data_IF_951630377844
#
_entry.id   IF_951630377844
#
_cell.length_a   1.000
_cell.length_b   1.000
_cell.length_c   1.000
_cell.angle_alpha   90.00
_cell.angle_beta   90.00
_cell.angle_gamma   90.00
#
_symmetry.space_group_name_H-M   'P 1'
#
loop_
_entity.id
_entity.type
_entity.pdbx_description
1 polymer ?
#
# COMPACT_ATOMS: atom_id res chain seq x y z
N UNK A 1 -49.64 7.56 10.20
CA UNK A 1 -49.05 6.00 10.48
C UNK A 1 -48.08 5.45 9.88
N UNK A 2 -46.96 5.48 10.01
CA UNK A 2 -45.81 4.45 9.90
C UNK A 2 -46.03 2.87 8.74
N UNK A 3 -45.60 2.31 8.09
CA UNK A 3 -44.50 1.68 8.26
C UNK A 3 -43.34 1.80 7.13
N UNK A 4 -42.21 1.98 7.25
CA UNK A 4 -40.90 1.18 5.55
C UNK A 4 -40.99 0.41 6.43
N UNK A 5 -40.50 -1.32 5.47
CA UNK A 5 -39.70 -2.35 5.75
C UNK A 5 -39.28 -2.70 4.80
N UNK A 6 -37.64 -2.08 4.55
CA UNK A 6 -36.60 -3.20 4.36
C UNK A 6 -36.56 -4.28 3.47
N UNK A 7 -36.42 -3.80 2.21
CA UNK A 7 -35.80 -4.81 1.29
C UNK A 7 -33.53 -5.40 1.82
N UNK A 8 -34.17 -6.74 2.61
CA UNK A 8 -33.23 -7.57 2.48
C UNK A 8 -32.85 -7.85 0.71
N UNK A 9 -32.21 -7.53 -0.01
CA UNK A 9 -31.48 -8.43 -1.31
C UNK A 9 -30.82 -9.35 -0.79
N UNK A 10 -31.07 -10.68 -1.06
CA UNK A 10 -30.77 -11.98 -1.09
C UNK A 10 -29.51 -11.84 -2.24
N UNK A 11 -28.50 -13.04 -1.83
CA UNK A 11 -27.41 -12.59 -2.68
C UNK A 11 -28.05 -14.36 -2.95
N UNK A 12 -28.31 -14.62 -4.38
CA UNK A 12 -28.35 -15.84 -5.02
C UNK A 12 -27.13 -16.97 -4.73
N UNK A 13 -27.68 -18.21 -4.21
CA UNK A 13 -27.04 -19.63 -4.08
C UNK A 13 -25.90 -19.61 -4.72
N UNK A 14 -26.07 -19.31 -6.50
CA UNK A 14 -24.92 -19.67 -7.34
C UNK A 14 -23.47 -18.52 -6.94
N UNK A 15 -23.69 -17.11 -6.72
CA UNK A 15 -23.22 -16.09 -6.37
C UNK A 15 -22.06 -16.31 -5.17
N UNK A 16 -22.80 -17.15 -3.80
CA UNK A 16 -22.37 -17.90 -2.83
C UNK A 16 -21.00 -18.66 -2.79
N UNK A 17 -21.42 -19.57 -3.66
CA UNK A 17 -20.21 -20.60 -4.39
C UNK A 17 -19.08 -19.85 -4.88
N UNK A 18 -19.73 -18.85 -5.69
CA UNK A 18 -18.55 -18.51 -6.71
C UNK A 18 -17.59 -17.69 -5.79
N UNK A 19 -18.37 -16.42 -4.80
CA UNK A 19 -17.58 -16.18 -3.99
C UNK A 19 -16.82 -16.73 -3.07
N UNK A 20 -17.02 -18.08 -2.41
CA UNK A 20 -16.19 -18.61 -1.61
C UNK A 20 -14.93 -19.41 -2.50
N UNK A 21 -15.36 -20.05 -4.00
CA UNK A 21 -14.03 -20.20 -4.26
C UNK A 21 -13.17 -19.37 -4.84
N UNK A 22 -13.17 -18.37 -5.10
CA UNK A 22 -12.97 -17.39 -5.34
C UNK A 22 -12.23 -16.44 -4.41
N UNK A 23 -12.73 -16.68 -2.60
CA UNK A 23 -12.01 -16.45 -1.74
C UNK A 23 -11.08 -17.39 -0.98
N UNK A 24 -11.41 -18.84 -1.24
CA UNK A 24 -10.54 -19.68 -1.15
C UNK A 24 -9.27 -19.88 -2.03
N UNK A 25 -9.51 -19.52 -3.50
CA UNK A 25 -8.42 -19.28 -4.38
C UNK A 25 -7.19 -18.23 -4.00
N UNK A 26 -7.86 -17.08 -3.57
CA UNK A 26 -6.94 -16.04 -3.14
C UNK A 26 -6.53 -16.40 -1.61
N UNK A 27 -6.98 -17.04 -1.00
CA UNK A 27 -6.29 -17.41 0.40
C UNK A 27 -5.17 -18.47 -0.18
N UNK A 28 -4.88 -19.23 -1.02
CA UNK A 28 -4.30 -20.57 -1.55
C UNK A 28 -3.38 -19.78 -2.38
N UNK A 29 -3.84 -18.46 -3.15
CA UNK A 29 -2.32 -17.90 -3.89
C UNK A 29 -1.64 -17.15 -2.86
N UNK A 30 -2.67 -16.60 -1.67
CA UNK A 30 -1.94 -15.62 -0.56
C UNK A 30 -0.58 -16.86 0.20
N UNK A 31 -1.07 -17.67 0.62
CA UNK A 31 -0.44 -19.19 1.45
C UNK A 31 0.88 -19.36 0.20
N UNK A 32 1.01 -19.77 -0.85
CA UNK A 32 1.52 -20.56 -1.23
C UNK A 32 2.66 -19.15 -1.82
N UNK A 33 2.47 -17.72 -2.13
CA UNK A 33 3.32 -16.73 -2.05
C UNK A 33 3.76 -16.32 -0.74
N UNK A 34 3.04 -16.43 0.51
CA UNK A 34 3.93 -16.28 1.86
C UNK A 34 5.24 -17.68 1.77
N UNK A 35 5.01 -18.79 1.43
CA UNK A 35 5.93 -19.58 1.18
C UNK A 35 7.03 -20.15 0.66
N UNK A 36 6.78 -18.99 -0.73
CA UNK A 36 7.59 -18.94 -1.31
C UNK A 36 9.09 -17.91 -0.61
N UNK A 37 8.29 -16.42 -0.11
CA UNK A 37 8.85 -15.48 0.77
C UNK A 37 9.81 -15.88 1.63
N UNK A 38 9.42 -17.39 2.24
CA UNK A 38 9.70 -17.79 3.27
C UNK A 38 10.87 -18.71 3.20
N UNK A 39 10.63 -19.23 2.11
CA UNK A 39 11.76 -20.56 1.27
C UNK A 39 12.90 -20.12 0.46
N UNK A 40 12.67 -18.99 -0.30
CA UNK A 40 13.70 -18.26 -1.23
C UNK A 40 15.27 -17.68 -0.74
N UNK A 41 15.88 -17.88 -1.35
CA UNK A 41 16.81 -17.09 -1.22
C UNK A 41 16.48 -15.60 -1.00
N UNK A 42 17.74 -14.98 -0.01
CA UNK A 42 17.58 -13.68 0.56
C UNK A 42 17.12 -12.83 -0.99
N UNK A 43 18.06 -12.59 -1.51
CA UNK A 43 18.50 -11.99 -2.68
C UNK A 43 16.86 -12.18 -3.64
N UNK A 44 16.22 -13.61 -3.62
CA UNK A 44 14.88 -13.93 -4.62
C UNK A 44 13.96 -13.18 -4.14
N UNK A 45 13.79 -13.41 -2.70
CA UNK A 45 13.12 -12.91 -1.63
C UNK A 45 12.63 -11.23 -1.35
N UNK A 46 14.05 -10.44 -1.25
CA UNK A 46 13.83 -8.87 -2.02
C UNK A 46 13.12 -8.69 -3.24
N UNK A 47 13.58 -9.75 -4.35
CA UNK A 47 13.30 -9.27 -5.76
C UNK A 47 11.83 -9.67 -5.81
N UNK A 48 11.07 -9.82 -5.01
CA UNK A 48 9.50 -9.99 -5.03
C UNK A 48 8.83 -9.65 -3.79
N UNK A 49 10.00 -8.72 -3.42
CA UNK A 49 9.21 -7.53 -2.08
C UNK A 49 9.97 -6.06 -3.01
N UNK A 50 10.39 -5.80 -4.03
CA UNK A 50 10.50 -4.86 -4.71
C UNK A 50 9.61 -3.76 -4.89
N UNK A 51 10.34 -2.32 -4.42
CA UNK A 51 8.57 -1.58 -5.32
C UNK A 51 8.08 -1.56 -3.78
N UNK A 52 7.65 -2.29 -2.21
CA UNK A 52 7.06 -2.16 -1.65
C UNK A 52 7.27 -1.19 -0.86
N UNK A 53 8.66 -0.68 -0.83
CA UNK A 53 8.85 0.45 0.27
C UNK A 53 9.80 1.09 -0.96
N UNK A 54 9.15 2.12 -1.58
CA UNK A 54 10.08 2.72 -2.93
C UNK A 54 11.12 3.10 -1.99
N UNK A 55 12.46 3.24 -2.84
CA UNK A 55 13.42 3.73 -2.59
C UNK A 55 13.94 3.49 -1.02
N UNK A 56 13.51 2.37 -0.38
CA UNK A 56 13.78 2.13 1.34
C UNK A 56 13.79 0.35 0.98
N UNK A 57 14.75 -0.34 0.25
CA UNK A 57 14.54 -1.77 0.24
C UNK A 57 15.33 -2.22 1.64
N UNK A 58 15.59 -1.63 2.49
CA UNK A 58 16.31 -2.26 3.49
C UNK A 58 15.12 -2.39 4.50
N UNK A 59 13.75 -1.86 4.83
CA UNK A 59 12.42 -2.91 5.39
C UNK A 59 12.41 -3.61 5.15
N UNK A 60 12.50 -4.66 3.40
CA UNK A 60 12.21 -5.84 3.65
C UNK A 60 13.87 -6.08 3.08
N UNK A 61 14.38 -5.91 3.53
CA UNK A 61 15.89 -6.65 3.86
C UNK A 61 15.84 -6.71 5.22
N UNK A 62 15.42 -5.92 6.20
CA UNK A 62 15.60 -6.04 7.82
C UNK A 62 14.25 -6.99 8.02
N UNK A 63 13.34 -6.99 7.62
CA UNK A 63 12.28 -7.88 8.23
C UNK A 63 12.74 -9.12 7.54
N UNK A 64 12.87 -9.66 6.37
CA UNK A 64 13.34 -11.39 5.90
C UNK A 64 14.27 -11.99 6.63
N UNK A 65 15.07 -11.27 7.67
CA UNK A 65 16.20 -11.94 8.87
C UNK A 65 14.91 -12.45 10.15
N UNK A 66 13.51 -12.01 10.25
CA UNK A 66 12.92 -12.86 10.36
C UNK A 66 12.43 -13.88 10.20
N UNK A 67 12.49 -14.52 9.26
CA UNK A 67 11.40 -15.54 8.93
C UNK A 67 11.60 -16.68 9.82
N UNK A 68 10.72 -17.67 9.80
CA UNK A 68 9.76 -17.84 8.43
C UNK A 68 8.70 -17.35 9.38
N UNK A 69 7.70 -16.57 8.16
CA UNK A 69 6.11 -16.30 8.84
C UNK A 69 5.28 -17.20 8.71
N UNK A 70 4.19 -17.07 9.54
CA UNK A 70 3.23 -18.03 9.80
C UNK A 70 2.01 -17.26 9.33
N UNK A 71 2.08 -16.47 8.92
CA UNK A 71 0.74 -15.21 8.39
C UNK A 71 1.11 -13.51 7.39
N UNK A 72 0.77 -13.79 6.51
CA UNK A 72 0.45 -12.19 6.08
C UNK A 72 0.39 -10.96 7.32
N UNK A 73 -0.38 -11.45 8.04
CA UNK A 73 -0.55 -10.53 9.00
C UNK A 73 0.82 -10.37 10.25
N UNK A 74 2.05 -11.69 10.38
CA UNK A 74 2.87 -11.20 10.68
C UNK A 74 3.74 -11.04 9.96
N UNK A 75 3.79 -11.04 8.88
CA UNK A 75 4.77 -10.43 7.74
C UNK A 75 4.68 -8.67 7.87
N UNK A 76 3.19 -8.47 8.04
CA UNK A 76 2.82 -6.93 7.15
C UNK A 76 3.25 -6.45 9.03
N UNK A 77 3.27 -6.86 10.35
CA UNK A 77 3.20 -6.38 11.34
C UNK A 77 4.98 -6.24 11.85
N UNK A 78 6.14 -7.32 10.93
CA UNK A 78 7.12 -6.88 10.92
C UNK A 78 7.46 -6.02 10.49
N UNK A 79 6.86 -5.78 9.03
CA UNK A 79 7.45 -4.89 8.60
C UNK A 79 7.06 -2.93 9.37
N UNK A 80 6.23 -2.79 9.83
CA UNK A 80 5.80 -2.17 11.07
C UNK A 80 6.70 -1.57 11.76
N UNK A 81 6.96 -2.81 12.42
CA UNK A 81 7.98 -2.94 13.34
C UNK A 81 9.66 -2.69 13.24
N UNK A 82 9.74 -3.04 12.38
CA UNK A 82 11.17 -2.56 11.27
C UNK A 82 11.29 -1.51 11.31
N UNK A 83 10.35 -0.62 10.48
CA UNK A 83 10.09 1.30 10.44
C UNK A 83 10.37 1.37 11.81
N UNK A 84 9.40 1.17 12.62
CA UNK A 84 9.46 1.80 14.22
C UNK A 84 10.53 1.98 15.14
N UNK A 85 11.21 0.17 14.74
CA UNK A 85 12.45 0.79 15.08
C UNK A 85 13.94 0.73 14.83
N UNK A 86 13.48 1.80 13.68
CA UNK A 86 14.65 2.40 12.78
C UNK A 86 14.57 3.51 13.70
N UNK A 87 16.31 3.78 13.30
CA UNK A 87 16.55 5.27 14.08
C UNK A 87 15.52 6.38 13.44
N UNK A 88 15.35 7.58 14.26
CA UNK A 88 14.54 8.52 13.29
C UNK A 88 14.87 9.44 12.09
N UNK A 89 16.54 9.60 11.67
CA UNK A 89 16.44 9.61 10.78
C UNK A 89 16.20 8.43 9.09
N UNK A 90 16.04 7.22 9.38
CA UNK A 90 15.95 6.51 8.49
C UNK A 90 14.66 6.27 8.28
N UNK A 91 13.59 6.80 9.29
CA UNK A 91 12.14 7.29 9.24
C UNK A 91 12.31 7.77 8.74
N UNK A 92 12.47 9.00 8.93
CA UNK A 92 12.30 10.28 7.93
C UNK A 92 12.63 10.10 6.47
N UNK A 93 13.89 10.05 6.14
CA UNK A 93 13.97 9.83 4.77
C UNK A 93 13.18 8.41 4.20
N UNK A 94 12.32 7.71 4.43
CA UNK A 94 11.51 6.85 4.29
C UNK A 94 10.50 7.79 3.58
N UNK A 95 10.06 8.40 4.92
CA UNK A 95 8.53 9.28 4.17
C UNK A 95 9.00 10.29 3.52
N UNK A 96 10.39 10.79 3.27
CA UNK A 96 10.50 11.74 2.62
C UNK A 96 10.74 11.24 1.01
N UNK A 97 11.28 9.78 0.90
CA UNK A 97 11.28 9.18 -0.73
C UNK A 97 9.96 9.04 -1.02
N UNK A 98 8.82 9.62 -0.53
CA UNK A 98 7.75 9.28 -1.18
C UNK A 98 7.69 10.81 -1.88
N UNK A 99 7.50 10.76 -3.34
CA UNK A 99 7.06 12.15 -4.45
C UNK A 99 5.21 12.44 -3.59
N UNK A 100 5.82 13.63 -3.63
CA UNK A 100 5.07 15.18 -3.46
C UNK A 100 3.22 14.68 -3.81
N UNK A 101 2.16 15.06 -3.10
CA UNK A 101 0.94 14.82 -3.56
C UNK A 101 0.70 15.56 -5.27
N UNK A 102 1.49 16.74 -5.10
CA UNK A 102 1.25 17.78 -5.87
C UNK A 102 2.02 17.48 -7.00
N UNK A 103 3.32 16.92 -7.10
CA UNK A 103 4.52 17.09 -8.10
C UNK A 103 3.66 15.88 -8.89
N UNK A 104 3.27 14.76 -8.36
CA UNK A 104 2.32 13.81 -9.12
C UNK A 104 1.46 13.86 -9.78
N UNK A 105 0.42 14.75 -9.82
CA UNK A 105 -0.86 15.01 -10.54
C UNK A 105 -0.03 15.83 -11.70
N UNK A 106 0.96 16.81 -11.64
CA UNK A 106 1.42 17.11 -13.19
C UNK A 106 2.20 16.90 -14.03
N UNK A 107 2.93 15.31 -13.57
CA UNK A 107 3.83 14.75 -14.76
C UNK A 107 2.48 13.37 -14.65
N UNK A 108 1.68 13.36 -15.99
CA UNK A 108 1.02 12.54 -16.62
C UNK A 108 1.70 11.74 -16.92
N UNK A 109 2.62 10.51 -16.72
CA UNK A 109 3.39 9.67 -18.04
C UNK A 109 4.49 8.84 -16.81
N UNK A 110 4.68 9.08 -16.02
CA UNK A 110 5.41 8.50 -14.48
C UNK A 110 4.84 8.24 -13.45
N UNK A 111 4.14 7.37 -13.28
CA UNK A 111 3.63 7.01 -12.16
C UNK A 111 3.15 5.13 -12.18
N UNK A 112 3.33 4.49 -11.29
CA UNK A 112 2.96 3.11 -11.53
C UNK A 112 1.53 3.06 -11.05
N UNK A 113 0.68 2.08 -10.91
CA UNK A 113 -0.50 1.88 -11.55
C UNK A 113 -1.42 2.29 -10.65
N UNK A 114 -0.26 1.38 -9.25
CA UNK A 114 -1.08 2.07 -7.93
C UNK A 114 -1.31 3.39 -7.37
N UNK A 115 -0.37 4.00 -7.54
CA UNK A 115 0.00 5.87 -7.46
C UNK A 115 -1.48 6.37 -7.96
N UNK A 116 -1.92 6.16 -9.06
CA UNK A 116 -2.68 6.35 -10.05
C UNK A 116 -4.32 6.47 -9.47
N UNK A 117 -4.04 5.26 -9.19
CA UNK A 117 -5.47 5.30 -8.68
C UNK A 117 -5.73 5.93 -7.05
N UNK A 118 -4.50 6.00 -6.41
CA UNK A 118 -4.83 6.72 -4.86
C UNK A 118 -5.17 8.05 -5.24
N UNK A 119 -4.62 8.81 -6.42
CA UNK A 119 -4.79 10.35 -6.40
C UNK A 119 -6.28 10.72 -7.40
N UNK A 120 -6.54 9.37 -7.81
CA UNK A 120 -7.65 10.31 -8.58
C UNK A 120 -9.11 9.55 -7.66
N UNK A 121 -8.37 9.16 -6.13
CA UNK A 121 -9.85 8.62 -5.61
C UNK A 121 -9.76 9.50 -4.49
N UNK A 122 -8.66 10.75 -4.44
CA UNK A 122 -8.04 12.04 -3.40
C UNK A 122 -8.80 13.21 -3.98
N UNK A 123 -9.09 12.94 -5.36
CA UNK A 123 -9.55 14.58 -6.00
C UNK A 123 -8.84 15.34 -6.91
N UNK A 124 -7.11 15.21 -6.49
CA UNK A 124 -6.00 16.02 -6.91
C UNK A 124 -6.51 15.89 -8.37
N UNK A 125 -6.38 15.33 -9.23
CA UNK A 125 -6.78 15.51 -10.34
C UNK A 125 -7.58 16.62 -11.23
N UNK A 126 -8.56 17.22 -10.07
CA UNK A 126 -9.56 17.93 -10.40
C UNK A 126 -9.26 19.54 -9.81
N UNK A 127 -8.11 19.85 -9.14
CA UNK A 127 -7.58 21.00 -8.56
C UNK A 127 -7.52 21.76 -9.87
N UNK A 128 -8.26 23.42 -9.08
CA UNK A 128 -7.97 24.63 -10.02
C UNK A 128 -6.29 24.74 -10.47
N UNK A 129 -5.56 25.72 -11.27
CA UNK A 129 -4.38 26.08 -10.99
C UNK A 129 -4.33 27.15 -10.01
N UNK A 130 -5.17 27.60 -9.37
CA UNK A 130 -4.76 28.41 -7.94
C UNK A 130 -5.02 27.31 -6.94
N UNK A 131 -5.66 26.32 -6.93
CA UNK A 131 -5.92 25.14 -5.77
C UNK A 131 -4.40 24.07 -5.90
N UNK A 132 -4.13 23.69 -6.94
CA UNK A 132 -2.63 23.24 -7.71
C UNK A 132 -1.56 24.51 -6.51
N UNK A 133 -1.31 25.45 -6.79
CA UNK A 133 -0.45 26.54 -6.56
C UNK A 133 -0.69 26.56 -4.51
N UNK A 134 -1.44 27.16 -4.24
CA UNK A 134 -1.81 26.55 -2.76
C UNK A 134 -1.07 25.25 -2.20
N UNK A 135 -1.40 24.66 -2.87
CA UNK A 135 -0.73 22.82 -2.86
C UNK A 135 0.82 22.59 -2.77
N UNK A 136 1.24 23.16 -3.80
CA UNK A 136 2.78 23.28 -3.55
C UNK A 136 3.34 23.86 -2.42
N UNK A 137 2.71 25.88 -2.37
CA UNK A 137 3.46 26.48 -1.06
C UNK A 137 3.10 25.80 0.42
N UNK A 138 1.95 24.60 0.36
CA UNK A 138 1.92 24.50 1.86
C UNK A 138 3.21 23.26 1.48
N UNK A 139 3.27 22.21 0.39
CA UNK A 139 4.40 21.37 0.77
C UNK A 139 5.97 21.98 0.87
N UNK A 140 6.30 23.38 0.13
CA UNK A 140 7.04 23.89 0.61
C UNK A 140 7.14 23.77 1.95
N UNK A 141 6.56 24.53 2.60
CA UNK A 141 6.47 24.69 3.70
C UNK A 141 6.46 23.94 4.95
N UNK A 142 6.06 22.81 4.48
CA UNK A 142 6.16 21.66 5.35
C UNK A 142 7.31 20.80 5.14
N UNK A 143 8.35 21.04 4.23
CA UNK A 143 9.67 20.95 3.81
C UNK A 143 10.80 21.50 4.32
N UNK A 144 10.39 22.99 4.59
CA UNK A 144 11.13 23.52 5.32
C UNK A 144 11.00 23.72 7.10
N UNK A 145 10.09 23.19 7.02
CA UNK A 145 9.82 22.68 8.83
C UNK A 145 9.97 21.47 9.09
N UNK A 146 9.96 20.16 8.23
CA UNK A 146 10.50 18.86 9.08
C UNK A 146 11.29 18.32 7.58
#
# INVERSE_FOLDING_TARGET
MLHLMHSRRSVPIDQIWVLKAHRDLILQSMNTWLESINTASKSDALAMLDGLYEHSPWVAARSLERRPFISLAQLKRTFAEVVNQAGAQEQTDLIATQPELVAKAAVAGQLTDALCAEQIRSGLQACSPEEFAALHELNRKYRERF
#
